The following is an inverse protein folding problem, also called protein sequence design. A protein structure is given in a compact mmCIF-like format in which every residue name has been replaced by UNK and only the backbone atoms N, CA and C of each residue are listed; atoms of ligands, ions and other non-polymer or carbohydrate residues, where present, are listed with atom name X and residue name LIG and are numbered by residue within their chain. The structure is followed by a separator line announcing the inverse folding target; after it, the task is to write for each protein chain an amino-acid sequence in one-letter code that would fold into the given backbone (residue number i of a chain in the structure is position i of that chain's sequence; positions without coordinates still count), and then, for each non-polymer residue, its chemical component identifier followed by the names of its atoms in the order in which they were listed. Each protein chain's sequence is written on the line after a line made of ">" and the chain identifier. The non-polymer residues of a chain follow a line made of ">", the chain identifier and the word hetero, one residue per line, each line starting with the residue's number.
data_IF_923731130407
#
_entry.id   IF_923731130407
#
_cell.length_a   1.000
_cell.length_b   1.000
_cell.length_c   1.000
_cell.angle_alpha   90.00
_cell.angle_beta   90.00
_cell.angle_gamma   90.00
#
_symmetry.space_group_name_H-M   'P 1'
#
loop_
_entity.id
_entity.type
_entity.pdbx_description
1 polymer ?
#
# COMPACT_ATOMS: atom_id res chain seq x y z
N UNK A 1 -27.73 -15.84 16.89
CA UNK A 1 -26.90 -15.85 15.66
C UNK A 1 -26.09 -14.43 15.81
N UNK A 2 -26.35 -13.23 16.60
CA UNK A 2 -25.53 -12.23 17.02
C UNK A 2 -23.61 -12.17 17.33
N UNK A 3 -23.98 -13.20 18.28
CA UNK A 3 -22.57 -13.46 19.40
C UNK A 3 -21.54 -14.17 17.98
N UNK A 4 -22.09 -14.84 17.17
CA UNK A 4 -20.95 -15.60 16.16
C UNK A 4 -20.34 -14.60 15.11
N UNK A 5 -21.50 -13.92 14.69
CA UNK A 5 -21.22 -12.95 13.82
C UNK A 5 -20.31 -11.60 14.25
N UNK A 6 -20.45 -11.31 15.47
CA UNK A 6 -19.75 -10.11 16.47
C UNK A 6 -18.10 -10.85 16.84
N UNK A 7 -18.16 -12.04 17.20
CA UNK A 7 -17.16 -12.41 17.71
C UNK A 7 -15.66 -12.94 15.77
N UNK A 8 -16.57 -12.89 14.94
CA UNK A 8 -15.70 -12.86 13.72
C UNK A 8 -15.34 -11.69 13.36
N UNK A 9 -16.37 -10.43 13.80
CA UNK A 9 -15.66 -9.17 12.67
C UNK A 9 -14.81 -9.07 14.17
N UNK A 10 -14.80 -8.86 14.86
CA UNK A 10 -13.81 -8.62 16.26
C UNK A 10 -12.36 -9.35 15.81
N UNK A 11 -12.49 -10.59 15.35
CA UNK A 11 -11.24 -11.39 15.00
C UNK A 11 -10.64 -10.36 13.73
N UNK A 12 -10.94 -10.30 13.06
CA UNK A 12 -10.77 -9.76 11.72
C UNK A 12 -10.38 -8.42 12.29
N UNK A 13 -11.05 -7.48 12.99
CA UNK A 13 -10.63 -6.66 13.19
C UNK A 13 -9.01 -6.39 14.30
N UNK A 14 -8.92 -7.59 14.87
CA UNK A 14 -7.39 -7.76 15.59
C UNK A 14 -6.69 -7.84 14.79
N UNK A 15 -6.66 -8.53 13.49
CA UNK A 15 -6.21 -8.88 12.41
C UNK A 15 -5.19 -7.89 11.81
N UNK A 16 -6.82 -6.69 11.27
CA UNK A 16 -5.91 -5.33 10.87
C UNK A 16 -5.07 -4.65 11.65
N UNK A 17 -5.71 -4.65 12.69
CA UNK A 17 -4.67 -3.63 13.77
C UNK A 17 -3.20 -4.51 13.95
N UNK A 18 -3.15 -5.60 14.39
CA UNK A 18 -1.91 -6.50 14.66
C UNK A 18 -1.01 -6.60 13.59
N UNK A 19 -1.58 -6.82 12.35
CA UNK A 19 -0.59 -7.14 10.81
C UNK A 19 -0.49 -5.88 10.68
N UNK A 20 -1.40 -4.40 10.53
CA UNK A 20 -0.82 -3.12 10.26
C UNK A 20 -0.15 -2.68 11.03
N UNK A 21 -0.17 -3.03 12.55
CA UNK A 21 1.13 -2.20 13.52
C UNK A 21 1.97 -2.80 13.34
N UNK A 22 2.71 -4.43 12.68
CA UNK A 22 3.41 -5.18 12.43
C UNK A 22 4.54 -4.11 11.61
N UNK A 23 3.70 -4.14 10.53
CA UNK A 23 4.28 -3.64 8.78
C UNK A 23 4.17 -2.28 9.25
N UNK A 24 3.61 -1.34 9.84
CA UNK A 24 3.61 0.05 10.30
C UNK A 24 5.22 0.50 10.85
N UNK A 25 5.39 -0.13 11.65
CA UNK A 25 6.66 -0.20 12.71
C UNK A 25 7.59 -1.06 12.23
N UNK A 26 7.57 -1.43 11.52
CA UNK A 26 8.40 -2.27 9.88
C UNK A 26 9.00 -1.15 9.43
N UNK A 27 7.94 -0.62 8.37
CA UNK A 27 8.38 0.48 7.88
C UNK A 27 8.74 1.77 8.20
N UNK A 28 8.39 2.02 9.49
CA UNK A 28 8.66 3.48 10.06
C UNK A 28 10.61 3.16 10.52
N UNK A 29 10.73 1.60 10.60
CA UNK A 29 12.64 1.50 11.69
C UNK A 29 13.19 1.08 10.08
N UNK A 30 12.49 -0.03 9.06
CA UNK A 30 13.64 0.22 8.11
C UNK A 30 13.24 1.21 7.02
N UNK A 31 12.35 2.25 6.99
CA UNK A 31 12.46 3.11 6.07
C UNK A 31 13.42 4.47 6.86
N UNK A 32 13.27 4.40 7.98
CA UNK A 32 14.39 4.73 8.72
C UNK A 32 15.98 4.52 8.47
N UNK A 33 16.55 3.49 8.38
CA UNK A 33 17.42 3.16 8.15
C UNK A 33 17.89 2.91 6.66
N UNK A 34 16.65 2.84 5.91
CA UNK A 34 17.29 3.18 4.20
C UNK A 34 17.41 4.38 4.02
N UNK A 35 17.13 5.81 4.40
CA UNK A 35 17.71 6.72 4.40
C UNK A 35 19.32 6.76 4.64
N UNK A 36 19.63 5.65 5.60
CA UNK A 36 21.30 5.86 5.76
C UNK A 36 21.71 4.77 4.87
N UNK A 37 21.22 4.60 3.81
CA UNK A 37 21.93 3.17 2.77
C UNK A 37 21.31 3.69 1.28
N UNK A 38 21.99 4.71 0.53
CA UNK A 38 21.59 5.28 -0.45
C UNK A 38 21.39 4.04 -1.74
N UNK A 39 20.66 3.45 -2.06
CA UNK A 39 20.21 2.24 -2.58
C UNK A 39 18.99 3.02 -3.68
N UNK A 40 19.17 3.02 -4.41
CA UNK A 40 18.18 3.40 -5.32
C UNK A 40 17.12 2.17 -6.07
N UNK A 41 17.43 1.27 -5.68
CA UNK A 41 16.82 -0.03 -6.13
C UNK A 41 15.87 -0.94 -4.78
N UNK A 42 16.09 0.29 -3.47
CA UNK A 42 14.58 -0.35 -2.61
C UNK A 42 13.72 -0.78 -2.31
N UNK A 43 12.86 0.11 -3.40
CA UNK A 43 11.62 -0.03 -3.83
C UNK A 43 11.05 -1.74 -4.72
N UNK A 44 12.35 -2.41 -5.27
CA UNK A 44 12.43 -3.65 -5.32
C UNK A 44 12.37 -4.50 -3.84
N UNK A 45 12.22 -4.31 -3.37
CA UNK A 45 12.41 -5.03 -1.41
C UNK A 45 11.24 -4.82 -0.95
N UNK A 46 10.77 -3.36 -1.53
CA UNK A 46 9.49 -3.32 -0.58
C UNK A 46 8.26 -3.68 -0.69
N UNK A 47 8.39 -4.09 -2.40
CA UNK A 47 6.69 -4.20 -2.62
C UNK A 47 6.36 -6.09 -2.46
N UNK A 48 7.62 -6.78 -2.58
CA UNK A 48 7.21 -8.21 -2.03
C UNK A 48 7.28 -8.23 -0.29
N UNK A 49 7.55 -7.18 0.22
CA UNK A 49 7.47 -7.50 1.60
C UNK A 49 5.79 -6.53 1.97
N UNK A 50 5.58 -5.78 1.22
CA UNK A 50 4.15 -5.02 1.50
C UNK A 50 3.05 -6.02 0.63
N UNK A 51 3.48 -6.72 -0.17
CA UNK A 51 2.64 -8.24 -0.41
C UNK A 51 2.64 -9.40 0.50
N UNK A 52 3.73 -9.61 1.07
CA UNK A 52 3.77 -10.36 1.93
C UNK A 52 2.63 -10.12 2.98
N UNK A 53 2.68 -9.07 3.90
CA UNK A 53 1.20 -8.69 5.22
C UNK A 53 0.13 -8.71 4.45
N UNK A 54 0.37 -7.85 3.26
CA UNK A 54 -1.22 -7.93 2.62
C UNK A 54 -1.92 -9.56 2.57
N UNK A 55 -0.88 -10.18 1.91
CA UNK A 55 -1.45 -11.90 1.72
C UNK A 55 -1.44 -12.54 3.01
N UNK A 56 -0.95 -12.13 3.89
CA UNK A 56 -1.65 -12.60 5.62
C UNK A 56 -2.42 -12.57 6.10
N UNK A 57 -2.87 -11.16 5.85
CA UNK A 57 -4.22 -10.65 6.21
C UNK A 57 -5.34 -11.13 5.35
N UNK A 58 -5.10 -11.73 4.04
CA UNK A 58 -6.41 -12.14 3.51
C UNK A 58 -6.39 -12.95 3.26
N UNK A 59 -5.23 -14.04 3.68
CA UNK A 59 -5.39 -15.61 4.15
C UNK A 59 -6.15 -15.45 5.61
N UNK A 60 -5.58 -14.86 6.68
CA UNK A 60 -6.38 -14.78 7.55
C UNK A 60 -7.79 -14.55 7.76
N UNK A 61 -8.39 -13.72 7.14
CA UNK A 61 -9.58 -12.36 7.09
C UNK A 61 -10.10 -13.27 5.93
N UNK A 62 -10.04 -13.97 4.73
CA UNK A 62 -10.67 -14.03 3.43
C UNK A 62 -11.71 -12.60 3.37
N UNK A 63 -11.51 -11.51 3.84
CA UNK A 63 -11.94 -10.27 3.02
C UNK A 63 -10.88 -9.67 2.42
N UNK A 64 -11.28 -9.14 1.24
CA UNK A 64 -10.64 -7.67 0.52
C UNK A 64 -10.60 -6.02 1.00
N UNK A 65 -11.82 -6.27 2.02
CA UNK A 65 -11.83 -4.76 2.85
C UNK A 65 -10.95 -4.88 3.46
N UNK A 66 -10.21 -6.05 4.23
CA UNK A 66 -9.36 -5.96 5.88
C UNK A 66 -7.71 -5.88 4.36
N UNK A 67 -7.83 -6.30 3.70
CA UNK A 67 -6.62 -5.82 2.96
C UNK A 67 -6.40 -4.15 2.47
N UNK A 68 -7.52 -3.85 2.43
CA UNK A 68 -7.64 -2.44 2.09
C UNK A 68 -6.83 -1.42 3.53
N UNK A 69 -7.64 -1.91 4.47
CA UNK A 69 -8.29 -1.44 5.54
C UNK A 69 -6.20 -1.52 6.85
N UNK A 70 -5.60 -2.50 6.46
CA UNK A 70 -4.52 -2.94 7.15
C UNK A 70 -3.28 -2.24 6.06
N UNK A 71 -3.44 -1.73 4.56
CA UNK A 71 -2.85 -0.94 4.02
C UNK A 71 -2.99 1.17 4.46
N UNK A 72 -4.01 1.14 4.68
CA UNK A 72 -4.08 2.54 5.43
C UNK A 72 -4.30 2.61 6.91
N UNK A 73 -3.77 1.49 7.67
CA UNK A 73 -3.14 1.82 8.85
C UNK A 73 -1.70 2.45 8.88
N UNK A 74 -1.37 0.96 7.88
CA UNK A 74 -0.20 1.43 8.08
C UNK A 74 0.64 2.96 7.03
N UNK A 75 -0.02 3.07 6.02
CA UNK A 75 0.20 4.71 6.01
C UNK A 75 0.36 5.85 6.96
N UNK A 76 -1.13 5.60 7.95
CA UNK A 76 -1.30 6.42 8.63
C UNK A 76 -0.14 6.32 9.90
N UNK A 77 0.10 5.14 10.47
CA UNK A 77 1.40 5.05 10.70
C UNK A 77 2.53 5.76 10.35
N UNK A 78 2.89 5.50 9.49
CA UNK A 78 3.90 5.90 8.82
C UNK A 78 3.90 7.56 8.40
N UNK A 79 2.57 8.56 8.13
CA UNK A 79 2.36 9.97 8.80
C UNK A 79 2.56 10.50 9.99
N UNK A 80 2.26 9.44 11.35
CA UNK A 80 2.97 9.99 12.26
C UNK A 80 4.27 10.19 12.51
N UNK A 81 5.39 9.84 11.48
CA UNK A 81 6.37 10.15 11.41
C UNK A 81 6.76 11.98 11.03
N UNK A 82 5.94 12.25 10.07
CA UNK A 82 5.82 13.79 10.23
C UNK A 82 5.60 14.71 11.31
N UNK A 83 5.51 14.29 12.26
CA UNK A 83 6.05 15.04 14.00
C UNK A 83 6.99 15.08 14.41
N UNK A 84 7.99 14.01 13.38
CA UNK A 84 9.59 14.10 13.90
C UNK A 84 9.98 14.84 12.87
N UNK A 85 11.26 15.66 13.49
CA UNK A 85 12.18 16.46 12.36
C UNK A 85 12.64 15.48 11.52
N UNK A 86 12.23 15.82 10.14
CA UNK A 86 12.57 15.39 8.81
C UNK A 86 12.19 15.71 7.52
N UNK A 87 12.38 15.67 6.62
CA UNK A 87 12.02 15.96 5.79
C UNK A 87 10.65 15.53 5.12
N UNK A 88 9.26 16.29 4.43
CA UNK A 88 8.55 15.76 4.71
C UNK A 88 8.25 14.78 3.35
N UNK A 89 8.62 15.57 2.01
CA UNK A 89 8.46 14.52 1.28
C UNK A 89 8.92 12.64 1.16
N UNK A 90 9.70 12.54 2.30
CA UNK A 90 10.27 11.28 2.47
C UNK A 90 9.01 9.99 3.46
N UNK A 91 8.30 10.60 3.74
CA UNK A 91 7.23 10.26 4.75
C UNK A 91 6.20 10.14 4.25
N UNK A 92 5.91 11.45 3.28
CA UNK A 92 4.54 11.28 2.65
C UNK A 92 4.17 10.47 0.98
N UNK A 93 5.58 10.36 0.23
CA UNK A 93 5.59 9.33 -0.67
C UNK A 93 5.63 8.22 -0.18
N UNK A 94 6.14 7.55 0.60
CA UNK A 94 5.52 6.22 1.10
C UNK A 94 4.17 5.68 1.27
N UNK A 95 4.17 6.96 2.16
CA UNK A 95 2.01 6.77 2.73
C UNK A 95 1.80 6.66 1.82
N UNK A 96 1.67 7.08 0.81
CA UNK A 96 0.82 7.29 -0.54
C UNK A 96 1.18 5.81 -1.29
N UNK A 97 2.44 5.68 -1.83
CA UNK A 97 2.66 4.40 -1.83
C UNK A 97 1.76 3.69 -1.63
N UNK A 98 1.88 3.02 -0.19
CA UNK A 98 1.40 2.12 0.28
C UNK A 98 -0.04 2.07 -0.02
N UNK A 99 -0.52 3.12 -0.29
CA UNK A 99 -2.63 3.06 -0.41
C UNK A 99 -2.51 2.35 -1.67
N UNK A 100 -1.39 3.18 -2.45
CA UNK A 100 -1.62 2.52 -3.75
C UNK A 100 -1.39 1.10 -4.22
N UNK A 101 -0.40 0.12 -3.49
CA UNK A 101 -0.50 -0.91 -3.29
C UNK A 101 -1.18 -1.98 -2.42
N UNK A 102 -1.83 -1.60 -1.50
CA UNK A 102 -3.16 -1.59 -1.14
C UNK A 102 -4.27 -1.68 -1.74
N UNK A 103 -4.66 -0.38 -2.82
CA UNK A 103 -5.29 -0.16 -3.80
C UNK A 103 -5.80 -1.32 -5.12
N UNK A 104 -4.36 -1.41 -5.04
CA UNK A 104 -3.49 -1.98 -6.47
C UNK A 104 -4.14 -3.45 -6.26
N UNK A 105 -3.85 -3.88 -4.98
CA UNK A 105 -3.79 -5.37 -4.63
C UNK A 105 -5.30 -5.66 -4.50
N UNK A 106 -6.04 -4.91 -4.26
CA UNK A 106 -7.58 -5.02 -3.99
C UNK A 106 -8.01 -5.13 -4.95
N UNK A 107 -7.71 -4.50 -5.92
CA UNK A 107 -8.26 -4.42 -7.76
C UNK A 107 -8.37 -5.54 -8.17
N UNK A 108 -6.93 -6.27 -8.18
CA UNK A 108 -6.60 -7.46 -9.24
C UNK A 108 -7.12 -8.74 -8.11
N UNK A 109 -6.99 -8.69 -7.29
CA UNK A 109 -7.24 -10.01 -6.25
C UNK A 109 -9.06 -9.84 -6.61
N UNK A 110 -9.98 -9.11 -6.54
CA UNK A 110 -11.38 -8.75 -6.28
C UNK A 110 -11.28 -9.33 -8.22
N UNK A 111 -10.64 -8.52 -9.26
CA UNK A 111 -10.67 -8.95 -10.41
C UNK A 111 -10.31 -10.42 -10.72
N UNK A 112 -9.33 -11.28 -10.34
CA UNK A 112 -9.26 -12.25 -10.84
C UNK A 112 -10.53 -13.43 -9.70
N UNK A 113 -10.74 -13.15 -8.49
CA UNK A 113 -12.00 -13.70 -8.22
C UNK A 113 -13.04 -13.98 -8.70
N UNK A 114 -13.15 -12.45 -9.83
CA UNK A 114 -14.75 -12.59 -10.19
C UNK A 114 -14.67 -13.35 -11.59
N UNK A 115 -13.34 -13.71 -12.34
CA UNK A 115 -12.91 -14.06 -13.22
C UNK A 115 -12.90 -15.55 -13.14
N UNK A 116 -12.19 -15.91 -12.21
CA UNK A 116 -11.89 -17.13 -11.58
C UNK A 116 -12.88 -18.00 -10.95
N UNK A 117 -13.81 -17.24 -10.73
CA UNK A 117 -14.73 -18.07 -9.82
C UNK A 117 -14.61 -19.53 -9.98
N UNK A 118 -14.91 -20.23 -9.07
CA UNK A 118 -14.62 -21.21 -9.33
C UNK A 118 -13.57 -22.45 -9.63
N UNK A 119 -12.50 -21.65 -10.53
CA UNK A 119 -11.45 -22.35 -10.99
C UNK A 119 -9.93 -22.54 -10.00
N UNK A 120 -9.42 -23.48 -10.20
CA UNK A 120 -8.26 -23.57 -9.78
C UNK A 120 -7.17 -22.38 -10.16
N UNK A 121 -6.92 -21.48 -9.82
CA UNK A 121 -5.86 -20.54 -10.57
C UNK A 121 -4.14 -20.87 -10.57
N UNK A 122 -4.24 -21.03 -11.80
CA UNK A 122 -2.72 -21.62 -12.66
C UNK A 122 -1.93 -21.29 -12.28
N UNK A 123 -0.62 -21.62 -12.45
CA UNK A 123 0.44 -20.91 -11.96
C UNK A 123 0.74 -19.20 -12.43
N UNK A 124 -0.03 -19.62 -13.79
CA UNK A 124 0.54 -18.58 -15.11
C UNK A 124 -1.02 -17.44 -14.56
N UNK A 125 -1.69 -18.20 -14.30
CA UNK A 125 -2.80 -16.79 -13.27
C UNK A 125 -2.02 -16.26 -11.80
N UNK A 126 -1.23 -16.84 -11.42
CA UNK A 126 -0.55 -15.92 -10.08
C UNK A 126 0.39 -15.21 -10.14
N UNK A 127 1.00 -15.65 -11.63
CA UNK A 127 2.50 -14.61 -12.27
C UNK A 127 1.33 -13.49 -12.87
N UNK A 128 0.71 -13.59 -13.52
CA UNK A 128 -0.26 -12.72 -14.38
C UNK A 128 -0.58 -11.38 -12.96
N UNK A 129 -1.12 -11.63 -12.29
CA UNK A 129 -1.81 -11.54 -10.99
C UNK A 129 -0.54 -10.42 -10.36
N UNK A 130 0.62 -10.88 -9.93
CA UNK A 130 1.65 -10.59 -9.82
C UNK A 130 1.99 -9.52 -10.36
N UNK A 131 2.12 -9.76 -11.64
CA UNK A 131 2.71 -8.81 -13.11
C UNK A 131 1.64 -7.63 -12.90
N UNK A 132 0.56 -7.93 -12.54
CA UNK A 132 -0.38 -6.79 -12.83
C UNK A 132 -0.43 -5.75 -11.28
N UNK A 133 -0.09 -6.42 -10.82
CA UNK A 133 -0.12 -5.73 -9.09
C UNK A 133 0.77 -4.79 -9.30
N UNK A 134 2.15 -5.19 -9.49
CA UNK A 134 3.18 -4.72 -9.80
C UNK A 134 3.66 -3.49 -10.65
N UNK A 135 3.05 -3.31 -12.19
CA UNK A 135 2.49 -2.46 -12.88
C UNK A 135 1.86 -1.15 -12.08
N UNK A 136 0.43 -1.86 -11.77
CA UNK A 136 -0.96 -1.56 -10.86
C UNK A 136 -0.69 0.02 -10.28
N UNK A 137 0.35 -0.46 -9.15
CA UNK A 137 1.02 0.73 -8.25
C UNK A 137 1.42 1.73 -9.03
N UNK A 138 2.38 0.98 -9.50
CA UNK A 138 3.35 2.01 -10.45
C UNK A 138 2.80 2.95 -11.30
N UNK A 139 1.86 2.62 -11.84
CA UNK A 139 0.78 3.26 -13.24
C UNK A 139 0.39 4.33 -11.91
N UNK A 140 -0.48 4.22 -10.95
CA UNK A 140 -1.15 5.01 -9.89
C UNK A 140 -0.26 5.91 -9.50
N UNK A 141 1.19 5.59 -8.93
CA UNK A 141 2.04 6.76 -8.37
C UNK A 141 2.60 7.60 -9.43
N UNK A 142 3.28 6.88 -11.13
CA UNK A 142 3.59 8.18 -11.86
C UNK A 142 2.01 9.09 -12.15
N UNK A 143 0.72 8.42 -12.31
CA UNK A 143 -0.66 9.70 -12.43
C UNK A 143 -0.62 10.34 -11.70
N UNK A 144 -0.28 9.73 -10.31
CA UNK A 144 -0.32 10.88 -9.07
C UNK A 144 0.46 12.17 -9.16
N UNK A 145 2.17 11.31 -9.55
CA UNK A 145 3.23 13.17 -9.80
C UNK A 145 2.78 13.51 -10.91
N UNK A 146 2.40 12.82 -12.35
CA UNK A 146 2.25 13.58 -12.68
C UNK A 146 0.60 14.74 -12.86
N UNK A 147 -0.10 14.10 -12.27
CA UNK A 147 -1.34 15.22 -12.28
C UNK A 147 -0.97 16.17 -10.73
N UNK A 148 -0.46 15.84 -9.78
CA UNK A 148 -0.20 16.75 -8.75
C UNK A 148 1.05 17.52 -8.82
N UNK A 149 1.90 16.72 -9.12
CA UNK A 149 3.76 17.25 -8.83
C UNK A 149 3.68 18.47 -10.26
N UNK A 150 2.96 17.89 -11.09
CA UNK A 150 3.22 18.78 -12.81
C UNK A 150 2.68 19.81 -12.36
N UNK A 151 1.15 19.54 -11.75
CA UNK A 151 -0.03 20.90 -11.75
C UNK A 151 0.99 21.78 -10.43
N UNK A 152 1.11 21.80 -9.78
CA UNK A 152 1.83 22.09 -8.87
C UNK A 152 3.02 23.50 -9.05
N UNK A 153 4.06 22.73 -10.37
CA UNK A 153 4.51 23.30 -10.63
C UNK A 153 4.14 24.59 -12.03
N UNK A 154 3.37 23.98 -12.49
CA UNK A 154 2.69 24.74 -13.80
C UNK A 154 1.62 25.88 -12.71
N UNK A 155 1.46 26.25 -11.92
CA UNK A 155 0.40 26.92 -11.07
C UNK A 155 1.29 27.90 -10.35
N UNK A 156 2.58 27.26 -10.20
CA UNK A 156 3.40 28.13 -9.26
C UNK A 156 4.41 28.89 -10.20
N UNK A 157 4.81 28.45 -11.34
CA UNK A 157 5.09 29.38 -12.72
C UNK A 157 4.41 30.86 -12.70
N UNK A 158 2.40 30.36 -12.96
CA UNK A 158 2.07 31.48 -13.57
C UNK A 158 1.46 32.69 -12.09
N UNK A 159 2.59 32.42 -10.81
CA UNK A 159 1.94 33.29 -9.47
C UNK A 159 3.72 34.10 -9.54
N UNK A 160 4.63 33.81 -10.11
CA UNK A 160 5.91 34.47 -10.30
C UNK A 160 6.30 34.52 -12.01
N UNK A 161 5.61 35.60 -12.87
CA UNK A 161 6.58 36.06 -14.07
C UNK A 161 7.47 36.53 -13.53
N UNK A 162 8.60 35.57 -14.28
CA UNK A 162 9.66 36.30 -14.11
C UNK A 162 10.07 38.32 -14.53
N UNK A 163 10.01 38.81 -13.81
CA UNK A 163 10.76 40.26 -13.79
C UNK A 163 11.70 40.04 -14.09
#
# INVERSE_FOLDING_TARGET
>A
MVNFENKNRFSILINIVVWGAIWGIFEATAGYLLHLVSFGYSWLIWYPIACFFMANVYRKTGKLSSVFFIGLLCAAIKMLNLFLPGRIDKVINPAISIVFEAFAMVTVVFAANRILDGKHKSPLVKALMALSMNTGWRLLFALYLLFLVEGYHRSAECKHPQM
#
